data_IF_590237589153
#
_entry.id   IF_590237589153
#
_cell.length_a   1.000
_cell.length_b   1.000
_cell.length_c   1.000
_cell.angle_alpha   90.00
_cell.angle_beta   90.00
_cell.angle_gamma   90.00
#
_symmetry.space_group_name_H-M   'P 1'
#
loop_
_entity.id
_entity.type
_entity.pdbx_description
1 polymer ?
#
# COMPACT_ATOMS: atom_id res chain seq x y z
N UNK A 1 -21.12 -14.86 15.62
CA UNK A 1 -20.80 -13.98 16.68
C UNK A 1 -20.64 -12.95 15.20
N UNK A 2 -21.20 -11.65 15.17
CA UNK A 2 -20.85 -10.69 14.62
C UNK A 2 -19.16 -10.01 15.01
N UNK A 3 -18.53 -9.65 14.49
CA UNK A 3 -17.44 -9.06 14.56
C UNK A 3 -17.67 -7.38 14.93
N UNK A 4 -16.99 -7.38 15.73
CA UNK A 4 -17.64 -5.85 15.81
C UNK A 4 -16.41 -4.73 15.42
N UNK A 5 -17.21 -4.25 14.30
CA UNK A 5 -16.68 -3.46 12.84
C UNK A 5 -16.15 -2.70 13.33
N UNK A 6 -16.84 -2.09 14.46
CA UNK A 6 -16.34 -0.64 15.52
C UNK A 6 -14.76 -0.82 15.88
N UNK A 7 -15.03 -2.23 16.43
CA UNK A 7 -13.37 -1.74 17.36
C UNK A 7 -12.61 -2.20 16.55
N UNK A 8 -12.65 -3.23 15.58
CA UNK A 8 -11.43 -3.28 14.05
C UNK A 8 -11.19 -2.05 13.74
N UNK A 9 -12.31 -1.13 13.73
CA UNK A 9 -11.68 -0.21 12.76
C UNK A 9 -11.07 0.81 13.88
N UNK A 10 -10.90 1.02 15.06
CA UNK A 10 -10.41 1.52 15.92
C UNK A 10 -9.15 1.43 15.97
N UNK A 11 -8.67 -0.29 15.99
CA UNK A 11 -7.67 -1.08 16.23
C UNK A 11 -6.94 -0.72 14.85
N UNK A 12 -7.92 -0.99 13.90
CA UNK A 12 -7.19 -0.51 12.45
C UNK A 12 -5.77 0.77 12.27
N UNK A 13 -7.60 1.72 12.91
CA UNK A 13 -7.11 3.24 12.60
C UNK A 13 -5.70 3.85 13.91
N UNK A 14 -5.86 3.34 14.70
CA UNK A 14 -4.42 2.85 15.59
C UNK A 14 -3.60 2.79 15.74
N UNK A 15 -3.51 1.53 14.28
CA UNK A 15 -2.22 0.85 13.83
C UNK A 15 -2.03 1.84 12.49
N UNK A 16 -2.34 2.39 11.84
CA UNK A 16 -2.09 3.40 10.65
C UNK A 16 -1.91 4.72 10.64
N UNK A 17 -2.38 5.26 11.85
CA UNK A 17 -2.12 6.85 11.84
C UNK A 17 -0.60 7.10 11.49
N UNK A 18 -0.71 8.80 10.26
CA UNK A 18 0.17 9.19 10.02
C UNK A 18 1.67 9.25 11.31
N UNK A 19 2.34 9.34 11.01
CA UNK A 19 4.19 9.74 11.41
C UNK A 19 4.29 9.05 13.01
N UNK A 20 3.05 8.30 13.44
CA UNK A 20 3.06 8.38 14.96
C UNK A 20 2.82 6.63 15.01
N UNK A 21 2.71 5.72 14.64
CA UNK A 21 1.44 4.40 14.35
C UNK A 21 2.76 3.39 14.16
N UNK A 22 2.63 2.33 14.03
CA UNK A 22 3.25 1.15 13.57
C UNK A 22 3.28 1.16 12.48
N UNK A 23 2.21 0.95 11.58
CA UNK A 23 1.81 0.63 10.36
C UNK A 23 2.51 1.91 9.54
N UNK A 24 2.82 3.21 10.12
CA UNK A 24 3.43 4.08 9.19
C UNK A 24 4.37 3.66 8.74
N UNK A 25 4.66 2.58 7.68
CA UNK A 25 5.94 2.28 7.29
C UNK A 25 6.99 3.71 6.33
N UNK A 26 6.44 4.89 5.95
CA UNK A 26 6.44 5.45 4.97
C UNK A 26 8.06 6.09 5.64
N UNK A 27 8.20 6.64 6.77
CA UNK A 27 9.38 7.11 7.35
C UNK A 27 10.14 5.82 7.66
N UNK A 28 9.75 5.03 8.30
CA UNK A 28 11.05 3.49 8.57
C UNK A 28 11.45 3.50 7.11
N UNK A 29 10.42 2.93 5.88
CA UNK A 29 11.64 2.71 4.86
C UNK A 29 12.25 3.70 4.00
N UNK A 30 11.58 5.19 4.78
CA UNK A 30 12.97 5.93 4.37
C UNK A 30 13.99 6.02 4.70
N UNK A 31 14.20 5.78 6.32
CA UNK A 31 15.30 5.88 7.15
C UNK A 31 16.21 4.06 6.85
N UNK A 32 15.35 2.82 6.60
CA UNK A 32 15.86 1.79 6.51
C UNK A 32 16.88 1.87 5.28
N UNK A 33 16.40 2.30 4.26
CA UNK A 33 16.82 2.06 2.70
C UNK A 33 17.96 3.30 2.61
N UNK A 34 18.16 4.57 3.15
CA UNK A 34 18.37 5.83 3.43
C UNK A 34 17.98 6.39 1.81
N UNK A 35 16.68 6.77 1.87
CA UNK A 35 15.82 7.26 0.55
C UNK A 35 16.50 8.58 0.23
N UNK A 36 16.87 9.59 1.30
CA UNK A 36 17.25 10.69 1.33
C UNK A 36 18.66 10.78 0.28
N UNK A 37 19.36 9.67 0.47
CA UNK A 37 20.57 9.80 -0.02
C UNK A 37 20.45 8.75 -1.77
N UNK A 38 19.68 7.65 -1.50
CA UNK A 38 19.67 6.95 -2.92
C UNK A 38 18.26 7.19 -4.00
N UNK A 39 17.69 8.08 -3.40
CA UNK A 39 16.52 8.41 -4.23
C UNK A 39 15.54 7.76 -4.09
N UNK A 40 14.06 7.67 -3.84
CA UNK A 40 12.74 7.35 -3.30
C UNK A 40 12.02 6.13 -4.46
N UNK A 41 12.32 6.34 -5.38
CA UNK A 41 12.24 5.51 -6.77
C UNK A 41 13.28 4.50 -6.78
N UNK A 42 12.40 3.15 -6.50
CA UNK A 42 13.09 1.93 -6.68
C UNK A 42 13.02 1.42 -7.74
N UNK A 43 13.71 0.32 -8.84
CA UNK A 43 13.89 -0.16 -9.61
C UNK A 43 12.62 -1.51 -10.06
N UNK A 44 12.06 -2.13 -10.96
CA UNK A 44 11.05 -2.67 -10.31
C UNK A 44 11.98 -3.46 -11.80
N UNK A 45 12.17 -5.34 -11.12
CA UNK A 45 13.15 -6.11 -11.62
C UNK A 45 12.45 -6.75 -12.70
N UNK A 46 13.42 -6.78 -14.28
CA UNK A 46 12.76 -7.19 -15.47
C UNK A 46 12.09 -6.32 -16.14
N UNK A 47 11.94 -5.15 -15.63
CA UNK A 47 11.50 -3.72 -16.51
C UNK A 47 11.70 -2.36 -16.81
N UNK A 48 11.92 -1.82 -17.35
CA UNK A 48 12.34 -0.54 -17.99
C UNK A 48 11.53 0.40 -16.80
N UNK A 49 10.82 0.30 -15.67
CA UNK A 49 10.20 0.53 -14.63
C UNK A 49 11.18 1.29 -13.37
N UNK A 50 10.42 2.27 -12.62
CA UNK A 50 11.02 2.40 -11.51
C UNK A 50 9.37 2.57 -10.74
N UNK A 51 9.57 2.52 -9.27
CA UNK A 51 8.44 2.74 -8.56
C UNK A 51 8.77 3.43 -6.85
N UNK A 52 7.79 4.33 -6.62
CA UNK A 52 8.18 5.45 -5.70
C UNK A 52 8.02 4.48 -4.41
N UNK A 53 8.76 4.15 -3.54
CA UNK A 53 8.85 3.32 -2.07
C UNK A 53 7.97 3.50 -1.66
N UNK A 54 6.65 4.63 -1.62
CA UNK A 54 4.78 4.68 -0.86
C UNK A 54 4.15 3.80 -1.10
N UNK A 55 4.65 2.77 -2.38
CA UNK A 55 3.57 1.78 -2.85
C UNK A 55 3.68 0.68 -2.00
N UNK A 56 4.94 -0.01 -0.88
CA UNK A 56 4.96 -0.79 -0.10
C UNK A 56 3.67 -0.65 1.21
N UNK A 57 3.86 0.69 1.73
CA UNK A 57 2.85 0.99 3.02
C UNK A 57 1.28 0.70 2.33
N UNK A 58 1.07 0.90 1.20
CA UNK A 58 -0.38 0.70 0.73
C UNK A 58 -0.52 -0.27 0.37
N UNK A 59 0.40 -1.20 -0.01
CA UNK A 59 -0.21 -2.46 -0.59
C UNK A 59 -0.18 -3.53 1.07
N UNK A 60 0.73 -2.71 1.79
CA UNK A 60 0.80 -3.24 3.35
C UNK A 60 -0.84 -3.44 4.02
N UNK A 61 -1.01 -2.31 3.52
CA UNK A 61 -2.39 -0.97 4.24
C UNK A 61 -3.66 -2.47 3.47
N UNK A 62 -3.79 -2.33 2.29
CA UNK A 62 -4.49 -3.21 1.73
C UNK A 62 -4.50 -4.80 2.12
N UNK A 63 -3.55 -5.08 2.18
CA UNK A 63 -3.67 -6.57 2.51
C UNK A 63 -3.60 -6.92 3.99
N UNK A 64 -3.35 -6.78 4.53
CA UNK A 64 -3.80 -6.60 5.87
C UNK A 64 -4.58 -6.16 6.60
N UNK A 65 -5.27 -4.98 6.22
CA UNK A 65 -6.57 -4.85 6.04
C UNK A 65 -7.78 -5.48 5.92
N UNK A 66 -7.58 -6.39 4.65
CA UNK A 66 -8.90 -7.53 4.41
C UNK A 66 -8.38 -8.35 5.17
N UNK A 67 -7.23 -9.22 5.36
CA UNK A 67 -7.06 -9.74 6.53
C UNK A 67 -7.89 -9.60 7.82
N UNK A 68 -7.97 -8.61 8.53
CA UNK A 68 -8.66 -8.33 9.15
C UNK A 68 -10.21 -8.34 9.49
N UNK A 69 -10.84 -8.28 8.02
CA UNK A 69 -11.81 -8.64 8.08
C UNK A 69 -12.48 -7.39 7.92
N UNK A 70 -11.88 -6.40 7.34
CA UNK A 70 -12.31 -4.92 6.84
C UNK A 70 -12.77 -5.13 5.20
N UNK A 71 -13.58 -4.76 4.99
CA UNK A 71 -14.26 -5.08 2.83
C UNK A 71 -13.76 -3.69 2.36
N UNK A 72 -13.53 -3.90 1.63
CA UNK A 72 -12.57 -2.99 0.20
C UNK A 72 -13.07 -1.89 0.21
N UNK A 73 -14.30 -1.43 0.08
CA UNK A 73 -15.03 -0.08 0.43
C UNK A 73 -14.63 0.74 1.44
N UNK A 74 -14.57 -0.01 2.70
CA UNK A 74 -14.49 0.50 3.74
C UNK A 74 -12.98 0.74 4.00
N UNK A 75 -12.12 0.27 3.08
CA UNK A 75 -10.54 0.34 3.41
C UNK A 75 -10.07 1.53 2.32
N UNK A 76 -10.68 1.59 0.83
CA UNK A 76 -10.70 2.63 0.45
C UNK A 76 -10.81 4.04 0.70
N UNK A 77 -12.77 3.65 1.50
CA UNK A 77 -13.12 4.69 1.66
C UNK A 77 -12.32 5.85 3.37
N UNK A 78 -11.48 4.69 4.02
CA UNK A 78 -11.20 4.85 5.19
C UNK A 78 -9.96 5.60 4.87
N UNK A 79 -9.37 5.42 3.88
CA UNK A 79 -7.77 6.07 3.29
C UNK A 79 -7.96 7.52 2.89
N UNK A 80 -10.05 7.56 2.18
CA UNK A 80 -9.69 8.87 1.18
C UNK A 80 -10.58 9.68 2.56
N UNK A 81 -10.29 9.71 3.69
CA UNK A 81 -10.68 10.67 4.80
C UNK A 81 -9.92 11.33 4.90
N UNK A 82 -10.80 13.23 4.61
CA UNK A 82 -9.73 14.36 4.24
C UNK A 82 -9.60 14.54 5.85
N UNK A 83 -8.92 13.84 6.52
CA UNK A 83 -8.37 14.65 7.86
C UNK A 83 -6.77 14.13 8.10
N UNK A 84 -5.53 15.00 7.86
CA UNK A 84 -4.46 14.69 7.72
C UNK A 84 -3.96 14.31 9.03
N UNK A 85 -4.77 14.22 10.26
CA UNK A 85 -4.27 13.85 11.75
C UNK A 85 -4.12 12.41 11.52
N UNK A 86 -5.52 11.67 10.35
CA UNK A 86 -6.30 10.01 10.40
C UNK A 86 -5.36 9.55 9.61
N UNK A 87 -5.06 10.09 8.17
CA UNK A 87 -4.25 9.63 7.07
C UNK A 87 -3.37 10.17 6.34
N UNK A 88 -2.53 10.00 4.97
CA UNK A 88 -1.80 10.45 4.56
C UNK A 88 -2.30 10.91 3.40
N UNK A 89 -1.67 12.02 2.31
CA UNK A 89 -1.89 12.21 1.29
C UNK A 89 -2.79 11.26 0.27
N UNK A 90 -3.76 11.25 -0.42
CA UNK A 90 -4.38 10.03 -1.34
C UNK A 90 -4.69 10.83 -2.92
N UNK A 91 -3.76 9.93 -3.39
CA UNK A 91 -4.28 9.79 -5.19
C UNK A 91 -4.28 8.57 -6.11
N UNK A 92 -4.40 8.73 -7.04
CA UNK A 92 -5.05 7.62 -7.79
C UNK A 92 -3.96 6.14 -7.98
N UNK A 93 -2.95 6.75 -7.69
CA UNK A 93 -1.96 6.08 -7.38
C UNK A 93 -1.85 5.18 -6.33
N UNK A 94 -2.42 5.61 -4.75
CA UNK A 94 -2.19 4.96 -3.50
C UNK A 94 -3.80 4.06 -3.88
N UNK A 95 -4.47 3.97 -4.27
CA UNK A 95 -5.86 3.34 -4.66
C UNK A 95 -5.37 2.35 -5.59
N UNK A 96 -4.85 2.37 -6.87
CA UNK A 96 -4.06 1.04 -7.37
C UNK A 96 -2.87 0.29 -6.43
N UNK A 97 -2.60 1.30 -5.20
CA UNK A 97 -1.72 0.09 -4.63
C UNK A 97 -2.49 -0.51 -3.79
N UNK A 98 -3.46 0.21 -2.78
CA UNK A 98 -3.67 -0.49 -1.88
C UNK A 98 -4.80 -1.81 -2.50
N UNK A 99 -5.37 -1.00 -3.61
CA UNK A 99 -6.18 -2.58 -4.05
C UNK A 99 -5.44 -3.62 -4.70
N UNK A 100 -4.59 -3.71 -4.83
CA UNK A 100 -3.38 -4.68 -5.06
C UNK A 100 -3.23 -5.40 -4.45
N UNK A 101 -2.84 -4.88 -2.92
CA UNK A 101 -2.83 -5.29 -1.34
C UNK A 101 -4.37 -6.07 -1.28
N UNK A 102 -5.38 -5.56 -1.74
CA UNK A 102 -6.87 -5.84 -1.18
C UNK A 102 -6.89 -7.43 -2.27
N UNK A 103 -6.53 -7.15 -3.63
CA UNK A 103 -6.44 -8.66 -4.33
C UNK A 103 -5.78 -9.73 -4.26
N UNK A 104 -4.59 -9.29 -3.62
CA UNK A 104 -3.54 -10.22 -3.15
C UNK A 104 -4.07 -10.86 -1.75
N UNK A 105 -5.06 -10.24 -1.12
CA UNK A 105 -5.69 -11.33 -0.14
C UNK A 105 -6.66 -11.55 -0.43
N UNK A 106 -7.50 -11.09 -1.58
CA UNK A 106 -8.95 -11.86 -1.79
C UNK A 106 -8.86 -13.12 -2.91
N UNK A 107 -7.36 -12.84 -3.32
CA UNK A 107 -6.58 -14.02 -4.24
C UNK A 107 -6.30 -15.58 -3.70
N UNK A 108 -5.19 -15.05 -2.32
CA UNK A 108 -4.95 -15.97 -2.05
C UNK A 108 -4.74 -16.08 -0.76
N UNK A 109 -5.33 -15.57 0.02
CA UNK A 109 -5.15 -15.35 1.65
C UNK A 109 -3.89 -15.28 2.23
N UNK A 110 -4.10 -16.15 3.33
CA UNK A 110 -2.86 -16.28 4.30
C UNK A 110 -2.03 -17.55 3.29
N UNK A 111 -2.58 -17.85 2.19
CA UNK A 111 -1.21 -18.60 1.77
C UNK A 111 -0.37 -18.23 0.66
N UNK A 112 -0.07 -16.77 0.48
CA UNK A 112 0.40 -15.94 -0.72
C UNK A 112 1.74 -16.30 -0.44
N UNK A 113 2.45 -16.80 -1.88
CA UNK A 113 3.59 -16.81 -1.91
C UNK A 113 4.48 -15.61 -2.28
N UNK A 114 5.97 -15.68 -2.05
CA UNK A 114 6.72 -14.64 -2.69
C UNK A 114 6.77 -14.53 -4.08
N UNK A 115 6.41 -15.75 -4.99
CA UNK A 115 6.55 -15.37 -6.22
C UNK A 115 5.09 -14.74 -6.60
N UNK A 116 3.77 -15.49 -6.51
CA UNK A 116 2.56 -14.41 -6.17
C UNK A 116 2.90 -12.93 -6.15
N UNK A 117 3.35 -12.63 -4.97
CA UNK A 117 3.37 -11.15 -4.50
C UNK A 117 4.30 -10.57 -5.57
N UNK A 118 5.38 -11.03 -6.01
CA UNK A 118 6.51 -10.21 -6.99
C UNK A 118 6.05 -10.05 -8.45
N UNK A 119 4.65 -11.22 -8.70
CA UNK A 119 4.29 -10.82 -9.96
C UNK A 119 3.43 -9.62 -9.77
N UNK A 120 2.33 -10.00 -8.61
CA UNK A 120 1.81 -9.13 -8.57
C UNK A 120 1.99 -7.54 -8.19
N UNK A 121 3.27 -7.32 -7.96
CA UNK A 121 4.16 -6.08 -7.69
C UNK A 121 4.76 -5.65 -9.07
N UNK A 122 5.15 -6.25 -9.80
CA UNK A 122 5.37 -5.55 -11.41
C UNK A 122 4.75 -5.35 -12.12
N UNK A 123 3.17 -6.26 -11.90
CA UNK A 123 1.85 -6.04 -12.43
C UNK A 123 1.13 -4.43 -12.22
N UNK A 124 1.21 -4.60 -10.69
CA UNK A 124 0.75 -3.20 -10.33
C UNK A 124 2.02 -1.66 -11.04
N UNK A 125 3.25 -1.61 -11.07
CA UNK A 125 4.48 -0.87 -11.58
C UNK A 125 4.03 -0.87 -12.97
N UNK A 126 3.63 -2.02 -14.04
CA UNK A 126 2.95 -1.64 -14.92
C UNK A 126 1.58 -0.74 -15.07
N UNK A 127 0.86 -1.24 -14.07
CA UNK A 127 -0.62 -0.63 -14.42
C UNK A 127 -0.51 0.97 -13.86
N UNK A 128 0.16 1.72 -12.62
CA UNK A 128 0.66 2.91 -12.14
C UNK A 128 0.92 3.38 -13.49
N UNK A 129 2.36 3.08 -14.39
CA UNK A 129 2.85 3.76 -15.25
C UNK A 129 1.72 3.81 -16.69
N UNK A 130 0.92 2.91 -16.95
CA UNK A 130 -0.07 3.12 -17.88
C UNK A 130 -1.22 3.82 -17.09
N UNK A 131 -0.96 4.16 -16.22
CA UNK A 131 -2.72 5.24 -16.03
C UNK A 131 -1.63 7.02 -15.60
N UNK A 132 -0.43 6.80 -15.99
CA UNK A 132 0.29 7.93 -15.69
C UNK A 132 0.27 8.20 -14.29
N UNK A 133 0.31 7.76 -13.29
CA UNK A 133 0.74 7.87 -11.97
C UNK A 133 2.19 8.17 -11.79
N UNK A 134 2.31 9.50 -10.60
CA UNK A 134 3.62 10.20 -10.38
C UNK A 134 4.65 8.95 -9.56
N UNK A 135 3.78 7.64 -9.02
CA UNK A 135 4.51 6.71 -8.22
C UNK A 135 5.35 5.57 -9.33
N UNK A 136 4.64 5.78 -10.62
CA UNK A 136 5.73 5.06 -11.17
C UNK A 136 6.23 5.49 -12.45
N UNK A 137 7.73 5.47 -13.09
CA UNK A 137 8.47 6.55 -14.15
C UNK A 137 9.13 5.41 -14.93
N UNK A 138 9.02 5.62 -16.13
CA UNK A 138 9.94 4.96 -16.84
C UNK A 138 11.57 5.13 -16.67
N UNK A 139 12.29 4.08 -16.60
CA UNK A 139 13.70 3.89 -16.46
C UNK A 139 14.68 3.20 -17.14
N UNK A 140 15.10 3.57 -17.91
CA UNK A 140 15.85 2.14 -18.77
C UNK A 140 17.34 1.86 -18.28
#
# INVERSE_FOLDING_TARGET
MGRDTTAALAMWAAKVCPKICDWDHKPKLRAKFNLDNEGYFQKVPGRNLKMFYGVWSNIHYGYVGRAAGIDRDTLIDGASVSDPLLVGEDDNGDHITMQAGIDLYDKYGLNLTREQFHEAVISTAELLYSQGSDQAQYAP
#
